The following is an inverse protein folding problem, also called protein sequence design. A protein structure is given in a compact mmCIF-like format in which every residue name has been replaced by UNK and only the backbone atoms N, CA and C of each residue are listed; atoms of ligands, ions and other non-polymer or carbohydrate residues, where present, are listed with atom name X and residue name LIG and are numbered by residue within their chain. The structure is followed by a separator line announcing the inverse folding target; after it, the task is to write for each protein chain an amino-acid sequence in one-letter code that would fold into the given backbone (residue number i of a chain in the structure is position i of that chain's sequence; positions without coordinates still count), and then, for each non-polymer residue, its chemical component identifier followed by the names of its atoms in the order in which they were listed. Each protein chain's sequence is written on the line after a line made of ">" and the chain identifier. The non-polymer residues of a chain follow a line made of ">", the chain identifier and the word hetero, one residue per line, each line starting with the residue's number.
data_IF_535788520498
#
_entry.id   IF_535788520498
#
_cell.length_a   1.000
_cell.length_b   1.000
_cell.length_c   1.000
_cell.angle_alpha   90.00
_cell.angle_beta   90.00
_cell.angle_gamma   90.00
#
_symmetry.space_group_name_H-M   'P 1'
#
loop_
_entity.id
_entity.type
_entity.pdbx_description
1 polymer ?
#
# COMPACT_ATOMS: atom_id res chain seq x y z
N UNK A 1 52.04 -34.55 -20.74
CA UNK A 1 50.57 -34.23 -20.82
C UNK A 1 49.57 -34.43 -21.86
N UNK A 2 47.80 -35.04 -21.79
CA UNK A 2 47.69 -35.06 -23.39
C UNK A 2 47.33 -34.04 -23.72
N UNK A 3 47.01 -34.30 -25.10
CA UNK A 3 46.65 -33.34 -25.96
C UNK A 3 44.95 -32.78 -25.27
N UNK A 4 44.64 -33.80 -25.06
CA UNK A 4 42.73 -33.39 -24.22
C UNK A 4 42.75 -32.44 -23.01
N UNK A 5 44.09 -32.81 -22.46
CA UNK A 5 44.28 -31.65 -21.25
C UNK A 5 44.38 -30.65 -21.41
N UNK A 6 45.77 -30.19 -22.53
CA UNK A 6 45.73 -28.88 -23.04
C UNK A 6 44.82 -27.93 -23.63
N UNK A 7 44.22 -28.82 -24.08
CA UNK A 7 43.06 -28.01 -25.00
C UNK A 7 41.83 -28.10 -24.27
N UNK A 8 41.49 -28.47 -23.14
CA UNK A 8 40.58 -28.23 -21.71
C UNK A 8 40.94 -26.87 -20.92
N UNK A 9 42.02 -27.13 -21.04
CA UNK A 9 42.99 -25.81 -19.95
C UNK A 9 42.86 -24.56 -20.78
N UNK A 10 43.12 -24.61 -22.31
CA UNK A 10 42.80 -23.42 -23.01
C UNK A 10 41.27 -22.92 -22.80
N UNK A 11 40.43 -23.91 -23.17
CA UNK A 11 39.14 -23.29 -23.00
C UNK A 11 38.39 -23.34 -21.73
N UNK A 12 38.89 -23.76 -20.87
CA UNK A 12 38.52 -23.16 -19.58
C UNK A 12 39.09 -21.50 -19.41
N UNK A 13 40.44 -21.20 -19.70
CA UNK A 13 40.76 -19.91 -19.32
C UNK A 13 40.26 -19.52 -20.51
N UNK A 14 39.89 -19.63 -21.69
CA UNK A 14 39.27 -18.52 -22.16
C UNK A 14 37.81 -18.58 -21.92
N UNK A 15 37.67 -19.50 -20.99
CA UNK A 15 35.96 -18.73 -20.60
C UNK A 15 35.98 -17.86 -19.28
N UNK A 16 36.91 -18.14 -18.34
CA UNK A 16 37.60 -17.40 -17.20
C UNK A 16 37.18 -16.31 -18.08
N UNK A 17 38.64 -15.80 -18.61
CA UNK A 17 38.66 -14.84 -19.76
C UNK A 17 37.60 -13.85 -20.37
N UNK A 18 36.71 -14.26 -20.88
CA UNK A 18 35.44 -13.97 -21.16
C UNK A 18 34.63 -13.68 -20.09
N UNK A 19 34.09 -14.53 -18.70
CA UNK A 19 33.60 -13.87 -17.71
C UNK A 19 34.60 -12.47 -16.93
N UNK A 20 36.07 -12.61 -16.68
CA UNK A 20 36.71 -11.76 -16.55
C UNK A 20 36.66 -10.11 -17.11
N UNK A 21 36.85 -10.27 -18.36
CA UNK A 21 35.80 -9.10 -19.48
C UNK A 21 34.70 -8.47 -19.20
N UNK A 22 33.62 -9.82 -19.31
CA UNK A 22 32.33 -8.81 -19.42
C UNK A 22 32.00 -8.58 -17.38
N UNK A 23 32.44 -9.20 -16.75
CA UNK A 23 32.45 -8.68 -15.28
C UNK A 23 33.25 -7.33 -15.34
N UNK A 24 34.44 -7.20 -16.13
CA UNK A 24 34.86 -5.94 -15.73
C UNK A 24 34.14 -4.90 -16.75
N UNK A 25 33.68 -5.20 -17.34
CA UNK A 25 33.24 -4.23 -18.98
C UNK A 25 31.71 -3.97 -18.07
N UNK A 26 30.92 -4.79 -17.81
CA UNK A 26 29.31 -4.48 -17.35
C UNK A 26 29.53 -4.59 -16.02
N UNK A 27 30.19 -4.85 -15.04
CA UNK A 27 29.90 -5.09 -13.54
C UNK A 27 30.19 -3.45 -13.35
N UNK A 28 31.01 -2.32 -13.57
CA UNK A 28 30.31 -1.12 -13.18
C UNK A 28 28.64 -0.33 -13.23
N UNK A 29 28.65 -0.94 -15.23
CA UNK A 29 27.03 -0.71 -14.74
C UNK A 29 26.05 -1.42 -14.56
N UNK A 30 26.48 -2.35 -13.91
CA UNK A 30 25.66 -3.17 -13.64
C UNK A 30 25.02 -3.42 -11.71
N UNK A 31 26.52 -2.90 -11.30
CA UNK A 31 26.82 -2.49 -10.13
C UNK A 31 26.19 -0.75 -10.20
N UNK A 32 26.18 0.17 -10.34
CA UNK A 32 25.49 1.41 -10.72
C UNK A 32 23.86 1.11 -11.01
N UNK A 33 23.94 0.35 -12.24
CA UNK A 33 22.02 0.00 -12.37
C UNK A 33 21.44 -0.48 -10.69
N UNK A 34 22.20 -1.51 -10.09
CA UNK A 34 21.80 -2.25 -9.12
C UNK A 34 22.21 -1.05 -7.92
N UNK A 35 23.15 0.10 -7.83
CA UNK A 35 22.75 1.26 -6.77
C UNK A 35 21.84 2.02 -7.18
N UNK A 36 21.73 2.51 -8.06
CA UNK A 36 20.82 3.32 -8.56
C UNK A 36 19.36 3.02 -8.28
N UNK A 37 18.75 1.59 -8.88
CA UNK A 37 17.93 1.17 -8.38
C UNK A 37 17.32 1.19 -6.89
N UNK A 38 18.28 0.70 -6.34
CA UNK A 38 18.82 1.09 -4.42
C UNK A 38 18.46 2.48 -4.01
N UNK A 39 19.21 3.26 -4.53
CA UNK A 39 18.76 5.34 -3.83
C UNK A 39 17.57 5.89 -5.07
N UNK A 40 16.88 5.12 -6.26
CA UNK A 40 16.40 5.90 -6.88
C UNK A 40 14.67 6.51 -6.57
N UNK A 41 14.26 5.16 -5.20
CA UNK A 41 13.20 5.11 -4.91
C UNK A 41 12.77 6.45 -4.19
N UNK A 42 13.25 7.38 -3.77
CA UNK A 42 12.60 8.52 -3.04
C UNK A 42 12.98 9.94 -3.94
N UNK A 43 13.99 9.71 -5.37
CA UNK A 43 14.52 11.19 -5.75
C UNK A 43 14.12 10.83 -7.54
N UNK A 44 13.84 9.80 -7.78
CA UNK A 44 12.85 9.73 -9.19
C UNK A 44 11.42 9.47 -9.44
N UNK A 45 10.60 9.33 -8.54
CA UNK A 45 9.86 9.27 -8.18
C UNK A 45 8.68 10.47 -8.73
N UNK A 46 7.99 10.49 -9.60
CA UNK A 46 7.27 11.52 -10.03
C UNK A 46 5.55 11.49 -9.03
N UNK A 47 6.11 12.53 -8.39
CA UNK A 47 4.70 12.29 -7.12
C UNK A 47 3.25 12.70 -7.54
N UNK A 48 2.54 11.85 -7.34
CA UNK A 48 1.39 11.79 -8.44
C UNK A 48 -0.01 11.98 -7.61
N UNK A 49 0.20 11.65 -5.82
CA UNK A 49 -0.66 12.15 -4.86
C UNK A 49 0.00 12.04 -3.40
N UNK A 50 -0.92 12.35 -2.34
CA UNK A 50 -0.47 12.34 -1.36
C UNK A 50 -1.56 12.06 -0.51
N UNK A 51 -1.15 11.72 0.61
CA UNK A 51 -2.08 10.94 1.91
C UNK A 51 -1.56 11.03 3.04
N UNK A 52 -2.45 11.36 4.47
CA UNK A 52 -2.20 11.62 5.52
C UNK A 52 -2.19 10.20 6.52
N UNK A 53 -1.36 9.80 6.93
CA UNK A 53 -1.37 8.26 7.57
C UNK A 53 -0.83 8.23 8.93
N UNK A 54 -1.63 7.85 10.30
CA UNK A 54 -1.32 7.48 11.13
C UNK A 54 -0.26 6.29 11.75
N UNK A 55 0.39 6.86 12.74
CA UNK A 55 1.28 5.52 12.82
C UNK A 55 0.52 4.89 14.74
N UNK A 56 0.51 3.54 13.87
CA UNK A 56 -0.07 2.70 15.10
C UNK A 56 0.73 2.40 15.78
N UNK A 57 0.50 2.07 17.52
CA UNK A 57 1.33 1.92 18.33
C UNK A 57 1.10 0.38 19.03
N UNK A 58 1.67 -0.34 19.62
CA UNK A 58 0.97 -1.26 20.56
C UNK A 58 0.74 -0.81 22.20
N UNK A 59 1.14 0.19 22.29
CA UNK A 59 1.39 0.43 23.70
C UNK A 59 -0.18 0.80 23.92
N UNK A 60 -0.59 2.02 22.69
CA UNK A 60 -1.64 2.38 22.91
C UNK A 60 -2.52 2.54 21.18
N UNK A 61 -4.18 2.39 21.45
CA UNK A 61 -4.67 2.48 20.76
C UNK A 61 -4.88 3.94 19.63
N UNK A 62 -4.91 3.84 18.16
CA UNK A 62 -5.54 4.78 18.02
C UNK A 62 -7.27 4.65 18.15
N UNK A 63 -7.90 5.90 18.28
CA UNK A 63 -9.07 6.30 18.31
C UNK A 63 -9.78 7.10 17.78
N UNK A 64 -10.53 6.60 16.52
CA UNK A 64 -11.87 7.21 15.38
C UNK A 64 -12.67 7.55 15.90
N UNK A 65 -13.48 8.93 16.07
CA UNK A 65 -14.82 9.18 16.07
C UNK A 65 -15.58 9.59 14.39
N UNK A 66 -16.70 8.44 14.77
CA UNK A 66 -17.41 9.01 13.21
C UNK A 66 -18.10 10.00 13.56
N UNK A 67 -18.82 10.26 12.18
CA UNK A 67 -19.21 11.56 12.46
C UNK A 67 -20.56 11.53 11.98
N UNK A 68 -20.84 10.72 11.97
CA UNK A 68 -22.49 9.96 11.77
C UNK A 68 -22.40 8.37 12.03
N UNK A 69 -23.65 8.05 12.78
CA UNK A 69 -23.59 6.40 12.95
C UNK A 69 -23.41 5.62 11.43
N UNK A 70 -22.65 4.46 11.63
CA UNK A 70 -22.28 3.71 10.54
C UNK A 70 -22.00 2.25 10.94
N UNK A 71 -22.51 1.97 9.72
CA UNK A 71 -22.13 0.25 10.00
C UNK A 71 -21.11 -0.29 9.60
N UNK A 72 -20.39 0.44 8.61
CA UNK A 72 -18.72 -0.24 8.25
C UNK A 72 -17.91 0.63 8.66
N UNK A 73 -16.78 0.12 9.02
CA UNK A 73 -15.34 0.83 9.18
C UNK A 73 -14.48 0.08 8.13
N UNK A 74 -13.65 1.00 7.69
CA UNK A 74 -12.37 0.32 6.42
C UNK A 74 -11.15 1.22 6.93
N UNK A 75 -9.81 0.18 6.96
CA UNK A 75 -8.78 0.62 7.61
C UNK A 75 -7.49 0.41 6.20
N UNK A 76 -6.99 1.21 5.74
CA UNK A 76 -5.97 0.93 4.42
C UNK A 76 -4.53 1.01 5.63
N UNK A 77 -3.78 -0.24 5.96
CA UNK A 77 -2.80 -0.18 6.53
C UNK A 77 -1.85 -0.62 5.78
N UNK A 78 -0.50 -0.09 6.45
CA UNK A 78 0.90 -0.23 5.35
C UNK A 78 1.50 -0.80 6.63
N UNK A 79 2.65 -1.87 6.56
CA UNK A 79 4.11 -1.81 7.03
C UNK A 79 4.88 -0.82 6.84
N UNK A 80 5.60 -0.49 7.19
CA UNK A 80 6.82 0.39 7.27
C UNK A 80 8.30 -0.40 7.84
N UNK A 81 9.39 -1.00 7.02
CA UNK A 81 10.12 -1.50 7.26
C UNK A 81 11.88 -0.94 6.71
N UNK A 82 12.68 -1.12 7.39
CA UNK A 82 13.86 -1.03 7.40
C UNK A 82 14.71 -1.14 5.56
N UNK A 83 15.61 -0.51 5.43
CA UNK A 83 16.35 -0.33 4.11
C UNK A 83 16.73 -1.59 3.86
N UNK A 84 17.30 -2.17 4.41
CA UNK A 84 17.81 -3.47 3.87
C UNK A 84 17.20 -4.73 4.34
N UNK A 85 15.58 -4.68 4.46
CA UNK A 85 14.65 -5.62 4.35
C UNK A 85 13.86 -5.56 2.70
N UNK A 86 13.99 -4.60 2.26
CA UNK A 86 13.27 -4.10 0.92
C UNK A 86 12.83 -5.13 -0.19
N UNK A 87 14.25 -6.28 0.46
CA UNK A 87 13.87 -7.69 -0.83
C UNK A 87 12.97 -8.94 -0.23
N UNK A 88 12.75 -8.32 0.32
CA UNK A 88 12.77 -9.91 1.82
C UNK A 88 11.45 -10.82 0.65
N UNK A 89 11.66 -11.67 0.42
CA UNK A 89 10.99 -12.71 -1.02
C UNK A 89 9.62 -13.06 0.15
N UNK A 90 9.27 -13.18 0.99
CA UNK A 90 8.29 -13.81 2.23
C UNK A 90 7.23 -12.72 2.87
N UNK A 91 7.76 -11.29 2.26
CA UNK A 91 7.07 -9.98 2.78
C UNK A 91 6.96 -9.88 4.23
N UNK A 92 5.68 -9.36 4.19
CA UNK A 92 6.00 -8.68 6.09
C UNK A 92 4.22 -9.03 6.97
N UNK A 93 4.36 -9.99 8.13
CA UNK A 93 3.59 -10.49 8.51
C UNK A 93 3.02 -9.50 9.62
N UNK A 94 1.86 -9.22 10.15
CA UNK A 94 1.44 -8.24 11.18
C UNK A 94 0.35 -8.79 11.55
N UNK A 95 -0.29 -8.33 13.28
CA UNK A 95 -1.96 -8.44 13.22
C UNK A 95 -1.99 -6.69 14.19
N UNK A 96 -3.06 -6.71 13.59
CA UNK A 96 -4.13 -5.10 13.66
C UNK A 96 -5.18 -5.88 14.73
N UNK A 97 -5.55 -5.16 15.85
CA UNK A 97 -6.75 -5.09 16.81
C UNK A 97 -8.06 -4.06 16.48
N UNK A 98 -8.72 -4.23 15.79
CA UNK A 98 -9.65 -3.45 16.07
C UNK A 98 -11.66 -3.72 16.75
N UNK A 99 -11.27 -2.83 17.56
CA UNK A 99 -12.30 -2.82 18.80
C UNK A 99 -13.65 -1.45 17.89
N UNK A 100 -14.72 -2.25 18.03
CA UNK A 100 -15.62 -1.27 17.76
C UNK A 100 -16.55 -0.92 18.71
N UNK A 101 -17.14 0.74 18.73
CA UNK A 101 -17.75 1.45 20.04
C UNK A 101 -18.99 1.77 19.43
N UNK A 102 -20.20 1.69 20.02
CA UNK A 102 -21.45 2.18 19.75
C UNK A 102 -21.63 4.13 20.48
N UNK A 103 -22.56 3.88 19.78
CA UNK A 103 -22.58 5.89 20.29
C UNK A 103 -22.71 5.94 21.77
N UNK A 104 -23.26 5.08 22.51
CA UNK A 104 -23.49 5.43 23.38
C UNK A 104 -22.35 4.59 24.53
N UNK A 105 -20.91 4.46 23.76
CA UNK A 105 -19.94 3.86 24.16
C UNK A 105 -19.68 2.16 24.37
N UNK A 106 -21.13 1.87 24.05
CA UNK A 106 -20.44 0.12 24.72
C UNK A 106 -19.92 -0.80 23.69
N UNK A 107 -19.37 -1.49 23.79
CA UNK A 107 -18.15 -2.60 23.06
C UNK A 107 -19.32 -3.21 22.10
N UNK A 108 -19.50 -2.87 20.97
CA UNK A 108 -20.23 -3.74 20.24
C UNK A 108 -19.34 -5.04 19.30
N UNK A 109 -18.07 -4.86 19.46
CA UNK A 109 -17.10 -5.81 18.33
C UNK A 109 -16.19 -5.60 18.77
N UNK A 110 -15.23 -6.57 18.56
CA UNK A 110 -13.45 -6.61 18.48
C UNK A 110 -13.04 -8.27 17.70
N UNK A 111 -11.94 -7.62 16.62
CA UNK A 111 -11.52 -8.40 15.63
C UNK A 111 -10.01 -8.32 15.94
N UNK A 112 -9.60 -9.69 15.80
CA UNK A 112 -7.55 -9.56 15.21
C UNK A 112 -7.51 -9.66 14.29
N UNK A 113 -6.63 -9.11 13.08
CA UNK A 113 -6.62 -9.13 12.16
C UNK A 113 -5.52 -9.81 11.64
N UNK A 114 -4.78 -10.66 11.27
CA UNK A 114 -3.69 -11.23 10.36
C UNK A 114 -3.24 -10.83 9.12
N UNK A 115 -2.22 -9.91 8.83
CA UNK A 115 -2.16 -9.20 7.38
C UNK A 115 -0.33 -9.76 6.99
N UNK A 116 -1.05 -9.96 5.66
CA UNK A 116 1.01 -9.85 4.45
C UNK A 116 0.79 -8.62 3.91
N UNK A 117 2.21 -8.13 3.98
CA UNK A 117 2.61 -6.97 2.88
C UNK A 117 3.18 -7.69 2.34
N UNK A 118 3.39 -7.33 0.78
CA UNK A 118 4.63 -7.93 0.21
C UNK A 118 5.71 -6.88 0.35
N UNK A 119 7.03 -7.01 0.06
CA UNK A 119 7.91 -6.12 0.74
C UNK A 119 7.91 -4.92 -0.86
N UNK A 120 9.06 -4.12 -0.53
CA UNK A 120 8.64 -2.62 -1.30
C UNK A 120 9.51 -3.14 -2.78
N UNK A 121 10.72 -4.10 -2.71
CA UNK A 121 11.02 -4.51 -3.80
C UNK A 121 10.04 -5.22 -4.86
N UNK A 122 8.77 -5.98 -4.49
CA UNK A 122 7.99 -6.43 -4.73
C UNK A 122 6.88 -5.45 -5.74
N UNK A 123 6.66 -4.75 -4.67
CA UNK A 123 5.40 -3.75 -5.48
C UNK A 123 6.16 -2.79 -6.07
N UNK A 124 7.63 -2.79 -6.22
CA UNK A 124 7.93 -1.97 -7.52
C UNK A 124 8.19 -2.82 -8.51
N UNK A 125 8.19 -3.69 -8.48
CA UNK A 125 8.54 -4.91 -9.48
C UNK A 125 7.54 -4.98 -10.67
N UNK A 126 6.15 -4.94 -9.80
CA UNK A 126 4.67 -4.97 -9.94
C UNK A 126 4.84 -3.85 -11.17
N UNK A 127 5.04 -2.80 -10.44
CA UNK A 127 4.41 -1.55 -11.36
C UNK A 127 4.09 -0.69 -10.61
N UNK A 128 3.00 -1.23 -9.56
CA UNK A 128 1.81 -0.81 -8.71
C UNK A 128 2.41 0.78 -7.82
N UNK A 129 1.47 1.17 -7.46
CA UNK A 129 1.36 2.77 -6.60
C UNK A 129 2.57 2.74 -5.90
N UNK A 130 3.86 3.21 -6.28
CA UNK A 130 5.01 3.36 -5.02
C UNK A 130 4.63 4.32 -3.80
N UNK A 131 4.64 4.07 -2.21
CA UNK A 131 4.36 4.63 -1.50
C UNK A 131 5.73 4.76 -0.93
N UNK A 132 5.83 6.15 -0.22
CA UNK A 132 7.47 6.10 0.30
C UNK A 132 7.50 7.56 1.28
N UNK A 133 7.74 7.79 2.09
CA UNK A 133 8.15 9.01 3.30
C UNK A 133 9.14 10.18 2.60
N UNK A 134 9.22 10.84 2.46
CA UNK A 134 10.54 11.91 2.14
C UNK A 134 11.30 11.85 3.29
N UNK A 135 11.18 12.48 4.53
CA UNK A 135 11.89 12.74 5.51
C UNK A 135 12.18 11.68 6.27
N UNK A 136 12.37 10.12 5.76
CA UNK A 136 12.06 9.17 6.92
C UNK A 136 12.69 7.81 5.78
N UNK A 137 13.77 6.82 6.48
CA UNK A 137 14.43 6.47 5.99
C UNK A 137 13.87 5.08 5.67
N UNK A 138 12.55 4.58 6.79
CA UNK A 138 12.01 3.39 6.61
C UNK A 138 11.09 3.64 4.73
N UNK A 139 10.94 2.22 4.59
CA UNK A 139 9.85 2.09 3.10
C UNK A 139 8.77 1.73 3.74
N UNK A 140 7.41 2.01 2.72
CA UNK A 140 6.67 1.36 2.72
C UNK A 140 6.20 -0.09 1.79
N UNK A 141 6.08 -0.51 2.83
CA UNK A 141 5.79 -1.85 2.17
C UNK A 141 4.77 -2.23 1.52
N UNK A 142 3.95 -2.87 1.02
CA UNK A 142 2.55 -3.32 0.53
C UNK A 142 1.65 -2.87 1.21
N UNK A 143 0.23 -2.15 0.39
CA UNK A 143 -0.73 -1.55 1.34
C UNK A 143 -2.06 -2.43 1.92
N UNK A 144 -2.59 -3.03 2.85
CA UNK A 144 -3.62 -3.96 2.84
C UNK A 144 -4.41 -3.28 3.56
N UNK A 145 -5.88 -3.92 3.04
CA UNK A 145 -6.73 -3.25 3.44
C UNK A 145 -8.01 -4.40 4.34
N UNK A 146 -8.61 -3.60 5.81
CA UNK A 146 -8.96 -4.32 6.15
C UNK A 146 -10.42 -3.53 6.67
N UNK A 147 -11.60 -4.08 6.40
CA UNK A 147 -12.94 -4.00 6.19
C UNK A 147 -14.03 -4.73 7.72
N UNK A 148 -15.03 -3.98 8.37
CA UNK A 148 -15.34 -4.19 8.87
C UNK A 148 -16.68 -3.99 9.49
N UNK A 149 -17.29 -4.90 9.66
CA UNK A 149 -18.83 -4.32 9.48
C UNK A 149 -19.52 -4.93 11.11
N UNK A 150 -20.31 -4.09 11.72
CA UNK A 150 -21.00 -4.04 12.79
C UNK A 150 -22.56 -4.43 12.98
N UNK A 151 -23.20 -5.77 13.61
CA UNK A 151 -24.15 -5.24 13.83
C UNK A 151 -25.33 -4.17 14.10
N UNK A 152 -24.74 -3.36 15.19
CA UNK A 152 -25.50 -2.24 15.34
C UNK A 152 -24.13 -0.91 15.22
N UNK A 153 -24.90 0.49 14.79
CA UNK A 153 -24.26 1.63 14.83
C UNK A 153 -23.01 1.79 15.32
N UNK A 154 -22.16 1.80 14.59
CA UNK A 154 -20.38 2.45 15.51
C UNK A 154 -20.46 3.87 15.19
N UNK A 155 -20.30 4.28 16.99
CA UNK A 155 -19.87 6.30 16.80
C UNK A 155 -18.43 6.18 16.59
N UNK A 156 -17.63 4.68 17.30
CA UNK A 156 -16.26 4.92 17.19
C UNK A 156 -15.18 3.43 17.26
N UNK A 157 -14.36 3.66 17.17
CA UNK A 157 -13.47 2.77 16.22
C UNK A 157 -11.73 2.77 17.10
N UNK A 158 -10.99 1.70 17.32
CA UNK A 158 -10.06 1.83 18.20
C UNK A 158 -9.44 0.84 17.31
N UNK A 159 -8.10 1.01 17.12
CA UNK A 159 -7.14 0.26 16.26
C UNK A 159 -5.71 0.00 16.92
N UNK A 160 -5.38 -1.06 16.98
CA UNK A 160 -4.44 -1.01 17.79
C UNK A 160 -3.20 -2.40 17.34
N UNK A 161 -1.83 -2.31 17.20
CA UNK A 161 -0.78 -3.11 16.41
C UNK A 161 -0.68 -4.05 17.59
N UNK A 162 -1.10 -5.51 17.53
CA UNK A 162 -1.01 -6.69 18.39
C UNK A 162 0.27 -7.00 18.33
N UNK A 163 0.76 -7.30 17.08
CA UNK A 163 1.65 -8.16 17.16
C UNK A 163 2.52 -7.89 15.52
N UNK A 164 3.77 -7.47 15.26
CA UNK A 164 4.41 -7.72 14.01
C UNK A 164 5.66 -8.21 13.88
N UNK A 165 6.17 -8.72 12.38
CA UNK A 165 7.33 -9.44 12.21
C UNK A 165 8.55 -8.52 13.04
N UNK A 166 9.89 -8.92 13.39
CA UNK A 166 11.12 -8.06 14.03
C UNK A 166 11.56 -7.03 12.91
N UNK A 167 11.26 -7.05 11.32
CA UNK A 167 11.66 -6.76 10.52
C UNK A 167 10.73 -5.14 10.22
N UNK A 168 9.56 -5.28 10.46
CA UNK A 168 8.43 -4.05 10.39
C UNK A 168 8.70 -3.04 11.97
N UNK A 169 9.37 -1.88 11.34
CA UNK A 169 9.64 -0.56 11.97
C UNK A 169 8.19 0.05 12.30
N UNK A 170 7.34 0.22 12.05
CA UNK A 170 5.86 1.08 12.51
C UNK A 170 5.14 0.05 11.19
N UNK A 171 3.51 0.63 11.63
CA UNK A 171 2.55 0.09 10.73
C UNK A 171 1.64 1.35 10.90
N UNK A 172 1.58 1.98 9.38
CA UNK A 172 0.68 2.80 9.73
C UNK A 172 -0.84 2.96 8.92
N UNK A 173 -1.66 3.70 9.21
CA UNK A 173 -3.08 3.78 8.88
C UNK A 173 -3.72 4.60 8.57
N UNK A 174 -4.65 4.47 7.61
CA UNK A 174 -5.97 5.38 7.23
C UNK A 174 -7.33 4.82 7.43
N UNK A 175 -8.30 5.50 7.95
CA UNK A 175 -9.37 5.07 8.56
C UNK A 175 -10.66 5.65 8.11
N UNK A 176 -11.22 5.30 7.41
CA UNK A 176 -12.67 5.64 6.29
C UNK A 176 -14.17 5.09 7.00
N UNK A 177 -15.09 5.84 6.80
CA UNK A 177 -15.85 5.92 7.48
C UNK A 177 -16.89 5.78 5.72
N UNK A 178 -18.03 4.49 6.03
CA UNK A 178 -18.86 4.56 4.52
C UNK A 178 -19.91 5.42 5.14
N UNK A 179 -20.11 6.11 3.93
CA UNK A 179 -21.36 7.27 3.57
C UNK A 179 -21.92 6.51 2.64
N UNK A 180 -23.53 6.04 2.58
CA UNK A 180 -23.94 5.74 1.42
C UNK A 180 -24.72 6.68 0.80
N UNK A 181 -24.61 6.96 -0.73
CA UNK A 181 -25.47 7.85 -0.76
C UNK A 181 -26.70 7.68 -2.17
N UNK A 182 -27.64 8.13 -2.07
CA UNK A 182 -28.88 8.15 -2.64
C UNK A 182 -28.93 7.49 -4.09
N UNK A 183 -29.49 6.94 -4.04
CA UNK A 183 -29.63 6.37 -5.92
C UNK A 183 -29.01 7.59 -6.95
N UNK A 184 -29.98 8.29 -6.84
CA UNK A 184 -29.92 9.49 -7.55
C UNK A 184 -28.75 10.40 -7.57
N UNK A 185 -28.25 10.54 -6.59
CA UNK A 185 -26.90 11.04 -6.00
C UNK A 185 -25.43 10.28 -6.65
N UNK A 186 -25.91 9.31 -6.29
CA UNK A 186 -24.61 7.72 -6.24
C UNK A 186 -24.29 8.00 -8.35
N UNK A 187 -25.74 7.84 -8.81
CA UNK A 187 -25.34 7.99 -10.69
C UNK A 187 -25.28 9.14 -11.20
N UNK A 188 -25.10 10.12 -10.21
CA UNK A 188 -24.70 11.50 -10.29
C UNK A 188 -23.35 11.73 -10.26
N UNK A 189 -22.88 11.15 -9.12
CA UNK A 189 -21.55 11.38 -9.24
C UNK A 189 -20.52 10.10 -10.02
N UNK A 190 -21.07 8.98 -10.27
CA UNK A 190 -20.50 7.91 -11.42
C UNK A 190 -20.52 9.17 -12.76
N UNK A 191 -21.26 9.68 -13.22
CA UNK A 191 -21.20 10.40 -14.41
C UNK A 191 -20.09 11.90 -14.33
N UNK A 192 -19.79 12.35 -13.49
CA UNK A 192 -18.65 13.64 -12.84
C UNK A 192 -17.21 13.12 -12.65
N UNK A 193 -17.40 11.74 -12.29
CA UNK A 193 -15.88 10.80 -12.70
C UNK A 193 -15.11 11.11 -13.93
N UNK A 194 -13.76 11.07 -14.21
CA UNK A 194 -13.02 10.68 -14.82
C UNK A 194 -13.49 9.18 -15.41
N UNK A 195 -13.12 9.09 -16.80
CA UNK A 195 -13.18 7.75 -17.92
C UNK A 195 -12.18 6.52 -16.98
N UNK A 196 -11.22 6.97 -16.56
CA UNK A 196 -10.51 5.81 -15.37
C UNK A 196 -11.01 5.53 -14.30
N UNK A 197 -11.67 6.14 -13.69
CA UNK A 197 -12.23 6.35 -12.29
C UNK A 197 -13.43 5.91 -12.41
N UNK A 198 -14.39 5.64 -13.52
CA UNK A 198 -15.08 5.44 -13.97
C UNK A 198 -15.04 3.70 -13.84
N UNK A 199 -14.02 3.31 -15.19
CA UNK A 199 -13.62 2.08 -15.33
C UNK A 199 -13.08 1.01 -13.71
N UNK A 200 -12.48 2.42 -12.89
CA UNK A 200 -12.07 1.39 -12.07
C UNK A 200 -13.41 1.46 -10.95
N UNK A 201 -14.02 1.84 -10.70
CA UNK A 201 -15.55 1.61 -10.28
C UNK A 201 -16.46 0.49 -11.07
N UNK A 202 -16.01 0.47 -12.31
CA UNK A 202 -17.16 -0.70 -12.95
C UNK A 202 -16.02 -2.19 -12.89
N UNK A 203 -14.87 -2.19 -12.33
CA UNK A 203 -13.91 -3.61 -12.45
C UNK A 203 -14.52 -4.59 -11.89
N UNK A 204 -15.84 -4.50 -10.88
CA UNK A 204 -16.59 -5.05 -10.20
C UNK A 204 -17.75 -5.76 -10.58
N UNK A 205 -17.84 -5.32 -12.09
CA UNK A 205 -19.44 -5.43 -12.69
C UNK A 205 -18.73 -6.22 -14.01
N UNK A 206 -19.80 -7.33 -14.80
CA UNK A 206 -19.24 -8.23 -16.04
C UNK A 206 -19.53 -6.89 -17.24
N UNK A 207 -20.15 -5.44 -16.98
CA UNK A 207 -20.31 -4.51 -17.68
C UNK A 207 -19.23 -3.37 -17.92
N UNK A 208 -18.46 -2.75 -18.92
CA UNK A 208 -17.63 -1.62 -18.67
C UNK A 208 -18.78 -0.35 -18.63
N UNK A 209 -18.25 0.20 -18.40
CA UNK A 209 -18.90 1.78 -17.89
C UNK A 209 -20.41 2.11 -18.71
N UNK A 210 -19.73 2.02 -20.18
CA UNK A 210 -20.77 2.41 -21.28
C UNK A 210 -21.85 1.52 -21.75
N UNK A 211 -22.19 0.58 -21.04
CA UNK A 211 -22.86 -1.04 -21.36
C UNK A 211 -23.89 -0.60 -20.05
N UNK A 212 -22.91 -0.52 -18.60
CA UNK A 212 -23.69 -0.77 -17.66
C UNK A 212 -25.10 0.13 -17.47
N UNK A 213 -26.43 -0.25 -16.61
CA UNK A 213 -27.19 0.71 -16.66
C UNK A 213 -26.91 2.05 -15.67
N UNK A 214 -28.18 2.55 -15.16
CA UNK A 214 -27.93 3.56 -14.63
C UNK A 214 -28.18 3.22 -13.47
N UNK A 215 -29.07 1.72 -13.32
CA UNK A 215 -29.24 1.62 -11.39
C UNK A 215 -27.20 0.50 -11.49
N UNK A 216 -26.81 -0.17 -11.97
CA UNK A 216 -25.60 -0.84 -11.64
C UNK A 216 -24.64 0.91 -11.85
N UNK A 217 -24.64 1.43 -12.48
CA UNK A 217 -23.63 2.94 -12.35
C UNK A 217 -23.90 3.25 -10.65
N UNK A 218 -24.99 3.69 -9.86
CA UNK A 218 -25.36 3.91 -8.95
C UNK A 218 -25.12 3.31 -8.31
N UNK A 219 -25.17 1.58 -7.84
CA UNK A 219 -24.53 0.83 -6.94
C UNK A 219 -22.81 0.96 -6.69
N UNK A 220 -22.34 0.89 -8.31
CA UNK A 220 -21.21 1.10 -8.52
C UNK A 220 -20.44 2.04 -7.13
N UNK A 221 -21.06 3.72 -7.20
CA UNK A 221 -20.68 4.35 -6.60
C UNK A 221 -21.61 4.67 -5.50
N UNK A 222 -22.19 3.90 -4.93
CA UNK A 222 -23.00 4.15 -3.74
C UNK A 222 -22.25 4.23 -2.63
N UNK A 223 -21.01 4.17 -2.41
CA UNK A 223 -20.49 3.87 -1.11
C UNK A 223 -19.19 4.69 -1.71
N UNK A 224 -19.53 5.72 -0.66
CA UNK A 224 -18.11 6.65 -0.62
C UNK A 224 -17.46 6.82 0.95
N UNK A 225 -16.26 6.87 0.56
CA UNK A 225 -15.51 6.43 1.62
C UNK A 225 -14.72 7.58 2.41
N UNK A 226 -15.18 8.00 3.13
CA UNK A 226 -14.39 9.41 3.72
C UNK A 226 -14.04 9.27 4.82
N UNK A 227 -12.46 10.02 4.72
CA UNK A 227 -11.61 9.29 5.87
C UNK A 227 -11.97 10.11 7.16
N UNK A 228 -11.04 9.25 8.17
CA UNK A 228 -11.50 9.79 9.30
C UNK A 228 -9.86 10.41 9.81
N UNK A 229 -9.91 11.61 10.66
CA UNK A 229 -8.89 11.69 11.97
C UNK A 229 -8.56 11.10 13.51
N UNK A 230 -7.78 10.63 13.98
CA UNK A 230 -8.00 10.30 14.99
C UNK A 230 -8.21 10.91 16.19
N UNK A 231 -8.96 10.82 16.93
CA UNK A 231 -9.34 11.42 18.41
C UNK A 231 -7.96 12.21 18.88
N UNK A 232 -8.16 13.38 19.25
CA UNK A 232 -6.99 13.68 20.56
C UNK A 232 -5.78 14.75 19.95
N UNK A 233 -4.82 15.07 20.55
CA UNK A 233 -3.93 16.06 20.16
C UNK A 233 -2.71 14.81 18.81
N UNK A 234 -2.54 15.96 18.15
CA UNK A 234 -1.51 15.56 17.21
C UNK A 234 -0.06 15.64 17.99
N UNK A 235 0.89 15.02 17.90
CA UNK A 235 2.25 14.55 18.47
C UNK A 235 2.00 14.17 20.24
N UNK A 236 0.64 14.19 20.56
CA UNK A 236 0.19 13.40 21.63
C UNK A 236 -0.16 12.56 22.24
N UNK A 237 -1.51 12.21 21.32
CA UNK A 237 -2.52 11.02 21.03
C UNK A 237 -2.06 10.10 19.96
N UNK A 238 -1.71 10.99 18.71
CA UNK A 238 -1.19 10.21 17.54
C UNK A 238 -0.05 10.67 16.89
N UNK A 239 0.82 10.59 15.70
CA UNK A 239 1.55 10.98 15.44
C UNK A 239 1.09 10.55 13.40
N UNK A 240 0.70 12.33 13.35
CA UNK A 240 0.57 11.58 11.77
C UNK A 240 1.50 12.28 10.55
N UNK A 241 1.63 11.42 9.76
CA UNK A 241 2.64 11.16 8.52
C UNK A 241 2.24 11.71 7.21
N UNK A 242 3.23 12.30 6.26
CA UNK A 242 2.83 12.22 5.01
C UNK A 242 3.02 11.08 4.06
N UNK A 243 2.44 10.49 3.37
CA UNK A 243 2.64 9.47 2.77
C UNK A 243 2.72 9.75 0.98
N UNK A 244 3.37 9.93 1.00
CA UNK A 244 3.82 10.21 -0.95
C UNK A 244 3.00 8.97 -1.39
N UNK A 245 2.68 9.04 -2.93
CA UNK A 245 2.19 8.22 -3.90
C UNK A 245 3.07 8.49 -4.86
N UNK A 246 3.49 7.59 -5.83
CA UNK A 246 4.38 8.40 -6.82
C UNK A 246 4.46 6.77 -8.37
N UNK A 247 4.61 7.59 -9.29
CA UNK A 247 5.07 6.20 -10.46
C UNK A 247 6.41 6.24 -10.76
N UNK A 248 7.16 5.56 -11.24
CA UNK A 248 8.20 5.53 -11.50
C UNK A 248 8.68 6.70 -12.70
N UNK A 249 9.54 7.35 -12.52
CA UNK A 249 9.73 8.45 -14.17
C UNK A 249 9.99 7.86 -15.32
N UNK A 250 9.88 7.94 -16.67
CA UNK A 250 10.13 6.88 -18.06
C UNK A 250 8.98 6.20 -18.03
N UNK A 251 8.02 5.85 -17.13
CA UNK A 251 6.76 5.06 -17.80
C UNK A 251 5.55 6.33 -17.89
N UNK A 252 5.81 7.11 -19.31
CA UNK A 252 5.08 7.51 -19.91
C UNK A 252 3.34 6.60 -19.46
N UNK A 253 2.69 7.05 -18.44
CA UNK A 253 1.36 6.00 -19.23
C UNK A 253 1.09 6.51 -20.26
N UNK A 254 1.23 5.74 -21.00
CA UNK A 254 0.39 5.50 -22.77
C UNK A 254 -0.69 5.73 -22.52
N UNK A 255 -1.15 6.91 -22.59
CA UNK A 255 -2.52 7.47 -22.70
C UNK A 255 -2.84 7.11 -24.00
N UNK A 256 -4.10 5.57 -23.79
CA UNK A 256 -4.83 5.11 -24.17
C UNK A 256 -6.21 5.84 -24.62
#
# INVERSE_FOLDING_TARGET
>A
MSLSFLTRLIVFLAALTLVAVGGWQFGPTLASYLAEAQSSTTLDADIDDRSIVYRMRSDRPLEFASSQPIDVVRGLVQASVARDQRARVEGFVYSIEVTLFGIDGALLDQHVVALHSDAPDSVFATGETWRFFRDRPELAAGMDEIVVEASAPIGRSQWRLVDADPAVRAVDIRVYERRPLLASQALTNFHRRSAEEQEMLALGNAFPPDMMTGEEMAYAAINMWRPLGPAGIAGRAYEALVLYEGTRRGRTRVRE
#
